data_IF_041804379215
#
_entry.id   IF_041804379215
#
_cell.length_a   1.000
_cell.length_b   1.000
_cell.length_c   1.000
_cell.angle_alpha   90.00
_cell.angle_beta   90.00
_cell.angle_gamma   90.00
#
_symmetry.space_group_name_H-M   'P 1'
#
loop_
_entity.id
_entity.type
_entity.pdbx_description
1 polymer ?
#
# COMPACT_ATOMS: atom_id res chain seq x y z
N UNK A 1 5.38 -1.99 0.16
CA UNK A 1 5.58 -0.66 0.46
C UNK A 1 5.46 0.00 -0.68
N UNK A 2 4.43 0.85 -1.06
CA UNK A 2 4.57 1.73 -2.24
C UNK A 2 5.77 2.96 -2.42
N UNK A 3 5.51 4.21 -2.94
CA UNK A 3 6.42 5.27 -2.99
C UNK A 3 7.09 6.01 -1.78
N UNK A 4 6.30 5.24 -0.88
CA UNK A 4 7.03 5.90 0.93
C UNK A 4 7.94 4.19 1.15
N UNK A 5 9.13 4.26 0.25
CA UNK A 5 9.76 3.11 0.62
C UNK A 5 11.63 4.06 -0.07
N UNK A 6 12.83 3.18 0.26
CA UNK A 6 14.00 3.81 -0.38
C UNK A 6 14.62 2.46 -1.27
N UNK A 7 15.00 2.88 -2.50
CA UNK A 7 16.41 1.99 -3.52
C UNK A 7 16.95 1.02 -2.47
N UNK A 8 17.44 1.20 -1.27
CA UNK A 8 18.10 0.61 -0.69
C UNK A 8 17.42 -0.71 0.11
N UNK A 9 16.15 -0.46 0.08
CA UNK A 9 15.14 -1.35 0.91
C UNK A 9 14.50 -2.29 -0.53
N UNK A 10 14.71 -2.01 -1.56
CA UNK A 10 14.00 -2.70 -2.99
C UNK A 10 15.23 -4.08 -3.29
N UNK A 11 14.36 -4.90 -3.48
CA UNK A 11 15.13 -5.99 -4.31
C UNK A 11 15.93 -5.85 -5.41
N UNK A 12 17.21 -5.94 -5.69
CA UNK A 12 18.40 -5.49 -6.40
C UNK A 12 18.87 -3.86 -6.58
N UNK A 13 18.04 -3.34 -5.51
CA UNK A 13 18.21 -1.73 -5.51
C UNK A 13 17.03 -0.76 -6.72
N UNK A 14 16.40 -1.41 -6.77
CA UNK A 14 15.56 -1.25 -8.19
C UNK A 14 14.31 -0.13 -6.78
N UNK A 15 14.10 0.88 -8.19
CA UNK A 15 13.17 1.70 -7.30
C UNK A 15 11.77 1.53 -7.21
N UNK A 16 11.55 1.90 -5.47
CA UNK A 16 10.22 1.82 -5.09
C UNK A 16 9.12 1.82 -6.22
N UNK A 17 7.55 1.05 -6.38
CA UNK A 17 6.93 0.81 -7.17
C UNK A 17 5.52 2.46 -6.46
N UNK A 18 4.78 2.41 -7.64
CA UNK A 18 3.91 3.60 -7.17
C UNK A 18 2.53 3.46 -8.85
N UNK A 19 1.23 3.85 -8.05
CA UNK A 19 0.14 4.18 -9.32
C UNK A 19 1.01 4.83 -9.85
N UNK A 20 1.71 6.53 -9.76
CA UNK A 20 2.74 7.14 -11.03
C UNK A 20 3.86 7.26 -10.47
N UNK A 21 4.70 8.08 -11.16
CA UNK A 21 6.14 8.60 -10.89
C UNK A 21 6.31 9.61 -9.97
N UNK A 22 5.32 9.84 -9.39
CA UNK A 22 5.31 11.22 -8.23
C UNK A 22 5.86 10.95 -6.95
N UNK A 23 7.47 11.62 -6.71
CA UNK A 23 7.85 11.29 -5.59
C UNK A 23 6.86 11.73 -4.13
N UNK A 24 7.30 10.92 -2.81
CA UNK A 24 7.01 10.91 -2.11
C UNK A 24 7.72 12.74 -1.32
N UNK A 25 6.60 13.41 -0.51
CA UNK A 25 7.35 14.76 -0.02
C UNK A 25 6.54 14.22 1.57
N UNK A 26 7.70 15.40 1.81
CA UNK A 26 7.54 16.18 3.71
C UNK A 26 6.97 14.08 4.60
N UNK A 27 7.90 13.18 4.47
CA UNK A 27 8.00 11.81 5.12
C UNK A 27 9.41 11.83 4.79
N UNK A 28 9.63 10.88 5.98
CA UNK A 28 11.16 9.72 6.29
C UNK A 28 11.06 8.70 6.19
N UNK A 29 11.70 7.75 5.47
CA UNK A 29 12.21 6.49 5.72
C UNK A 29 13.34 5.86 6.36
N UNK A 30 13.27 4.69 7.19
CA UNK A 30 14.15 4.22 7.60
C UNK A 30 15.48 3.24 6.60
N UNK A 31 16.31 3.41 6.87
CA UNK A 31 17.03 2.80 6.26
C UNK A 31 18.49 2.21 7.25
N UNK A 32 18.83 0.83 6.64
CA UNK A 32 19.85 0.34 7.53
C UNK A 32 21.31 0.54 6.68
N UNK A 33 21.67 1.16 7.65
CA UNK A 33 23.68 1.82 6.82
C UNK A 33 24.77 0.73 7.66
N UNK A 34 24.31 -0.44 8.28
CA UNK A 34 25.33 -0.97 8.85
C UNK A 34 24.46 -1.97 10.03
N UNK A 35 25.08 -3.17 10.42
CA UNK A 35 24.69 -3.90 11.51
C UNK A 35 24.22 -3.07 12.81
N UNK A 36 22.90 -3.28 12.63
CA UNK A 36 21.99 -2.11 13.80
C UNK A 36 22.25 -0.97 13.88
N UNK A 37 22.71 -0.28 12.61
CA UNK A 37 22.95 1.28 12.31
C UNK A 37 21.65 1.42 11.26
N UNK A 38 21.49 3.04 11.63
CA UNK A 38 20.18 2.95 10.61
C UNK A 38 20.09 4.90 10.63
N UNK A 39 19.38 5.23 9.08
CA UNK A 39 19.04 6.57 9.14
C UNK A 39 17.67 7.05 8.65
N UNK A 40 17.34 7.83 8.79
CA UNK A 40 16.13 8.44 8.56
C UNK A 40 16.14 9.24 7.26
N UNK A 41 16.31 8.46 5.98
CA UNK A 41 16.57 9.39 4.86
C UNK A 41 15.24 9.91 4.02
N UNK A 42 15.29 10.67 2.71
CA UNK A 42 14.11 10.56 2.19
C UNK A 42 13.71 9.55 1.26
N UNK A 43 12.78 9.37 1.13
CA UNK A 43 12.16 8.25 0.16
C UNK A 43 12.43 8.83 -1.49
N UNK A 44 13.13 7.45 -2.35
CA UNK A 44 14.02 7.01 -3.64
C UNK A 44 12.29 7.59 -4.79
N UNK A 45 13.08 8.45 -5.55
CA UNK A 45 11.62 8.31 -6.63
C UNK A 45 11.10 7.16 -7.42
N UNK A 46 10.24 7.12 -6.95
CA UNK A 46 8.88 5.52 -7.63
C UNK A 46 8.59 5.56 -9.41
N UNK A 47 8.77 4.25 -9.61
CA UNK A 47 8.47 3.97 -11.02
C UNK A 47 6.92 3.71 -10.85
N UNK A 48 6.33 3.93 -11.78
CA UNK A 48 4.79 3.76 -12.03
C UNK A 48 4.96 2.15 -12.60
N UNK A 49 3.97 1.57 -11.68
CA UNK A 49 3.38 0.56 -12.34
C UNK A 49 2.55 0.13 -13.41
N UNK A 50 2.83 -0.92 -14.22
CA UNK A 50 2.48 -1.16 -15.69
C UNK A 50 0.87 -1.74 -15.30
N UNK A 51 -0.10 -1.92 -15.66
CA UNK A 51 -1.35 -2.44 -15.91
C UNK A 51 -0.80 -3.68 -15.59
N UNK A 52 -0.44 -4.74 -16.23
CA UNK A 52 -0.10 -5.75 -15.95
C UNK A 52 0.59 -6.35 -14.44
N UNK A 53 1.31 -5.20 -13.59
CA UNK A 53 2.16 -5.39 -12.75
C UNK A 53 1.41 -5.02 -11.62
N UNK A 54 0.15 -4.02 -11.75
CA UNK A 54 -1.09 -3.91 -10.65
C UNK A 54 -1.97 -5.21 -10.82
N UNK A 55 -2.05 -5.97 -11.91
CA UNK A 55 -2.65 -7.28 -11.47
C UNK A 55 -1.64 -8.25 -11.24
N UNK A 56 -0.58 -8.33 -11.08
CA UNK A 56 0.53 -9.49 -10.58
C UNK A 56 0.30 -8.98 -9.28
N UNK A 57 0.56 -7.62 -8.56
CA UNK A 57 0.54 -7.20 -7.15
C UNK A 57 -1.38 -7.95 -6.72
N UNK A 58 -2.02 -8.11 -6.90
CA UNK A 58 -3.28 -8.59 -6.72
C UNK A 58 -2.91 -9.96 -6.05
N UNK A 59 -2.39 -10.71 -6.86
CA UNK A 59 -2.12 -12.20 -7.11
C UNK A 59 -1.16 -12.63 -5.50
N UNK A 60 0.06 -11.28 -5.59
CA UNK A 60 1.13 -11.10 -4.02
C UNK A 60 0.22 -11.17 -3.30
N UNK A 61 -0.56 -10.39 -3.20
CA UNK A 61 -1.81 -10.08 -1.83
C UNK A 61 -2.43 -11.52 -1.48
N UNK A 62 -3.22 -12.17 -2.18
CA UNK A 62 -3.49 -13.36 -2.90
C UNK A 62 -2.46 -14.27 -2.07
N UNK A 63 -1.20 -14.51 -2.67
CA UNK A 63 -0.09 -15.27 -1.96
C UNK A 63 0.09 -14.86 -0.33
N UNK A 64 0.60 -13.46 -0.03
CA UNK A 64 0.50 -13.25 1.17
C UNK A 64 -0.41 -13.61 2.13
N UNK A 65 -1.83 -13.35 1.57
CA UNK A 65 -2.92 -14.31 2.62
C UNK A 65 -2.59 -15.84 2.28
N UNK A 66 -2.38 -16.62 1.68
CA UNK A 66 -2.55 -17.99 1.91
C UNK A 66 -1.14 -18.64 3.04
N UNK A 67 -0.26 -17.38 3.01
CA UNK A 67 1.43 -17.14 3.82
C UNK A 67 0.93 -17.17 5.28
N UNK A 68 -0.13 -15.82 5.50
CA UNK A 68 -0.57 -16.01 6.39
C UNK A 68 -1.41 -17.16 7.25
N UNK A 69 -2.40 -17.50 6.51
CA UNK A 69 -3.43 -18.48 6.88
C UNK A 69 -2.61 -19.59 6.84
N UNK A 70 -1.39 -20.44 6.91
CA UNK A 70 -0.44 -21.08 7.22
C UNK A 70 0.24 -21.17 7.93
N UNK A 71 0.86 -19.93 8.34
CA UNK A 71 1.19 -19.03 9.83
C UNK A 71 -0.06 -19.49 10.99
N UNK A 72 -1.21 -19.81 10.75
CA UNK A 72 -1.92 -19.62 11.63
C UNK A 72 -3.19 -18.30 12.08
N UNK A 73 -2.80 -17.48 11.45
CA UNK A 73 -3.68 -16.25 11.67
C UNK A 73 -4.99 -16.07 11.63
N UNK A 74 -6.26 -16.06 12.17
CA UNK A 74 -7.30 -15.95 11.98
C UNK A 74 -8.17 -15.52 10.89
N UNK A 75 -7.50 -14.45 10.57
CA UNK A 75 -7.38 -13.36 9.52
C UNK A 75 -6.57 -12.06 9.40
N UNK A 76 -6.72 -11.39 8.30
CA UNK A 76 -5.64 -10.33 7.89
C UNK A 76 -6.18 -9.02 7.76
N UNK A 77 -5.68 -7.94 8.15
CA UNK A 77 -6.46 -6.50 7.72
C UNK A 77 -5.33 -5.88 6.69
N UNK A 78 -5.96 -5.39 5.85
CA UNK A 78 -5.50 -4.67 4.41
C UNK A 78 -5.29 -3.52 4.88
N UNK A 79 -3.82 -2.87 4.20
CA UNK A 79 -3.34 -1.45 4.82
C UNK A 79 -3.45 -0.63 3.55
N UNK A 80 -5.03 -0.23 3.57
CA UNK A 80 -5.19 1.00 2.70
C UNK A 80 -5.28 2.74 3.55
N UNK A 81 -4.36 2.31 3.89
CA UNK A 81 -4.02 3.93 4.78
C UNK A 81 -2.66 4.23 4.93
N UNK A 82 -2.21 5.51 5.27
CA UNK A 82 -1.19 6.12 5.63
C UNK A 82 -0.71 6.46 4.37
N UNK A 83 -0.96 6.55 3.16
CA UNK A 83 -0.06 7.01 2.11
C UNK A 83 0.63 5.95 1.54
N UNK A 84 0.22 4.44 2.02
CA UNK A 84 0.63 3.13 1.31
C UNK A 84 0.33 2.94 0.17
N UNK A 85 0.49 1.77 -0.87
CA UNK A 85 0.32 1.85 -1.98
C UNK A 85 -1.54 1.33 -2.18
N UNK A 86 -1.84 1.07 -1.84
CA UNK A 86 -3.30 0.96 -2.06
C UNK A 86 -4.03 2.33 -1.85
N UNK A 87 -3.45 2.96 -0.53
CA UNK A 87 -3.79 4.73 -0.67
C UNK A 87 -3.48 5.31 -1.64
N UNK A 88 -2.44 4.97 -2.00
CA UNK A 88 -1.86 6.00 -3.03
C UNK A 88 -2.42 5.47 -4.77
N UNK A 89 -2.88 4.19 -4.61
CA UNK A 89 -4.43 4.27 -5.84
C UNK A 89 -5.58 5.49 -5.50
N UNK A 90 -6.12 5.17 -4.67
CA UNK A 90 -7.10 5.73 -3.85
C UNK A 90 -6.87 7.44 -4.30
N UNK A 91 -6.10 8.47 -4.10
CA UNK A 91 -5.98 9.46 -3.95
C UNK A 91 -5.70 10.18 -5.34
N UNK A 92 -6.30 11.30 -5.82
CA UNK A 92 -6.02 11.41 -7.05
C UNK A 92 -4.50 12.37 -6.96
N UNK A 93 -4.27 12.82 -6.15
CA UNK A 93 -2.94 13.77 -6.10
C UNK A 93 -1.96 12.51 -6.07
N UNK A 94 -1.80 11.17 -5.77
CA UNK A 94 -0.74 10.13 -5.97
C UNK A 94 -1.32 9.20 -7.27
N UNK A 95 -2.27 9.33 -7.72
CA UNK A 95 -2.38 8.23 -8.64
C UNK A 95 -3.36 9.00 -9.95
N UNK A 96 -2.57 9.62 -10.78
CA UNK A 96 -2.88 10.19 -12.46
C UNK A 96 -2.69 9.37 -13.49
N UNK A 97 -2.79 8.16 -13.21
CA UNK A 97 -3.15 7.13 -13.88
C UNK A 97 -4.17 7.44 -15.08
N UNK A 98 -4.21 7.40 -16.64
CA UNK A 98 -5.28 7.15 -17.51
C UNK A 98 -5.78 5.71 -18.32
N UNK A 99 -5.45 4.48 -17.18
CA UNK A 99 -5.66 3.33 -17.52
C UNK A 99 -6.85 2.86 -16.39
N UNK A 100 -7.40 1.51 -16.79
CA UNK A 100 -8.21 1.10 -15.86
C UNK A 100 -8.35 1.23 -14.13
N UNK A 101 -7.01 1.76 -14.08
CA UNK A 101 -6.51 1.73 -12.38
C UNK A 101 -6.68 3.58 -12.17
N UNK A 102 -6.80 4.21 -13.20
CA UNK A 102 -6.90 5.57 -12.74
C UNK A 102 -8.29 6.37 -13.33
N UNK A 103 -8.23 7.59 -13.32
CA UNK A 103 -8.97 8.65 -13.14
C UNK A 103 -10.42 8.81 -12.26
N UNK A 104 -11.30 8.05 -13.09
CA UNK A 104 -12.77 8.43 -11.83
C UNK A 104 -12.19 7.40 -10.95
N UNK A 105 -13.27 8.02 -9.78
CA UNK A 105 -13.34 7.07 -8.26
C UNK A 105 -13.19 5.46 -8.40
N UNK A 106 -14.31 5.47 -9.30
CA UNK A 106 -14.27 4.11 -9.69
C UNK A 106 -13.13 3.06 -9.78
N UNK A 107 -12.60 3.58 -11.07
CA UNK A 107 -11.38 3.39 -11.28
C UNK A 107 -9.88 3.48 -9.95
N UNK A 108 -9.88 4.46 -9.12
CA UNK A 108 -9.14 4.12 -8.55
C UNK A 108 -9.21 3.78 -7.28
N UNK A 109 -10.69 3.05 -6.99
CA UNK A 109 -10.64 1.96 -6.21
C UNK A 109 -10.78 0.76 -6.32
N UNK A 110 -10.64 0.91 -7.85
CA UNK A 110 -10.43 -0.86 -8.55
C UNK A 110 -9.34 -2.11 -7.82
N UNK A 111 -7.80 -1.07 -7.93
CA UNK A 111 -7.03 -1.88 -6.99
C UNK A 111 -7.55 -2.15 -5.78
N UNK A 112 -7.83 -1.59 -4.94
CA UNK A 112 -8.28 -2.07 -3.09
C UNK A 112 -9.41 -2.97 -3.46
N UNK A 113 -10.23 -2.80 -4.38
CA UNK A 113 -11.74 -3.92 -4.95
C UNK A 113 -10.74 -5.37 -5.01
N UNK A 114 -10.15 -5.27 -6.08
CA UNK A 114 -9.75 -6.55 -6.74
C UNK A 114 -8.51 -7.30 -5.27
N UNK A 115 -7.72 -6.42 -4.48
CA UNK A 115 -6.93 -7.04 -3.45
C UNK A 115 -8.10 -7.63 -2.28
N UNK A 116 -9.02 -6.75 -1.98
CA UNK A 116 -9.82 -7.66 -1.24
C UNK A 116 -10.89 -8.77 -1.18
N UNK A 117 -11.23 -8.84 -2.79
CA UNK A 117 -11.87 -10.10 -3.26
C UNK A 117 -10.99 -11.26 -3.22
N UNK A 118 -9.43 -11.12 -3.85
CA UNK A 118 -8.38 -12.03 -3.93
C UNK A 118 -8.02 -12.55 -2.44
N UNK A 119 -7.58 -11.94 -1.24
CA UNK A 119 -7.31 -11.69 0.05
C UNK A 119 -8.37 -12.96 0.50
N UNK A 120 -9.87 -12.05 0.20
CA UNK A 120 -11.36 -12.73 0.94
C UNK A 120 -11.70 -14.12 0.18
N UNK A 121 -11.05 -14.57 -0.71
CA UNK A 121 -11.38 -15.73 -1.46
C UNK A 121 -10.19 -16.95 -0.55
N UNK A 122 -9.23 -16.46 -0.18
CA UNK A 122 -8.42 -17.66 0.78
C UNK A 122 -8.79 -17.10 2.79
N UNK A 123 -9.38 -16.27 2.97
CA UNK A 123 -9.76 -16.39 4.45
C UNK A 123 -11.46 -16.47 5.09
N UNK A 124 -12.00 -15.88 4.06
CA UNK A 124 -13.39 -15.98 3.57
C UNK A 124 -13.68 -13.64 4.08
N UNK A 125 -14.69 -13.51 3.49
CA UNK A 125 -14.82 -11.98 4.00
C UNK A 125 -14.84 -11.56 5.60
N UNK A 126 -15.27 -12.46 6.17
CA UNK A 126 -15.40 -11.96 7.50
C UNK A 126 -14.46 -12.30 8.09
N UNK A 127 -13.45 -12.55 7.55
CA UNK A 127 -11.90 -12.37 8.17
C UNK A 127 -10.85 -11.59 8.16
N UNK A 128 -11.37 -10.86 7.01
CA UNK A 128 -10.73 -9.59 6.23
C UNK A 128 -10.82 -8.02 6.77
N UNK A 129 -10.07 -7.42 7.19
CA UNK A 129 -10.40 -6.19 7.24
C UNK A 129 -9.85 -5.42 6.15
N UNK A 130 -10.45 -3.98 6.56
CA UNK A 130 -9.51 -3.14 5.64
C UNK A 130 -9.53 -1.65 6.10
N UNK A 131 -7.96 -1.13 6.82
CA UNK A 131 -7.97 -0.10 7.45
C UNK A 131 -7.48 0.83 6.12
N UNK A 132 -8.92 2.02 6.67
CA UNK A 132 -8.67 3.26 6.53
C UNK A 132 -8.00 4.63 6.62
N UNK A 133 -7.43 5.29 6.02
CA UNK A 133 -7.74 6.90 6.53
C UNK A 133 -7.44 8.15 5.63
N UNK A 134 -9.60 8.19 5.53
CA UNK A 134 -10.13 8.87 4.61
C UNK A 134 -9.78 10.39 4.57
N UNK A 135 -9.20 10.74 5.64
CA UNK A 135 -8.60 12.34 5.80
C UNK A 135 -6.82 12.38 5.02
N UNK A 136 -6.60 11.23 4.67
CA UNK A 136 -5.05 11.32 3.91
C UNK A 136 -5.53 11.19 2.36
N UNK A 137 -4.59 12.75 1.59
CA UNK A 137 -5.09 12.82 0.40
C UNK A 137 -3.33 13.23 -0.12
N UNK A 138 -2.69 13.64 0.64
CA UNK A 138 -1.45 13.15 0.06
C UNK A 138 -0.21 13.51 1.57
N UNK A 139 1.11 13.44 1.12
CA UNK A 139 2.12 13.46 2.23
C UNK A 139 2.60 14.98 2.23
N UNK A 140 2.12 15.87 1.52
CA UNK A 140 2.72 17.42 1.72
C UNK A 140 1.95 18.20 2.76
N UNK A 141 1.14 17.52 3.47
CA UNK A 141 0.91 18.34 5.18
C UNK A 141 1.46 16.84 6.51
N UNK A 142 2.18 17.72 6.99
CA UNK A 142 2.17 17.30 8.39
C UNK A 142 1.39 16.83 9.29
N UNK A 143 0.92 15.33 9.41
CA UNK A 143 0.00 14.62 10.22
C UNK A 143 0.52 14.31 11.64
N UNK A 144 -0.39 14.05 12.43
CA UNK A 144 -0.16 12.79 13.79
C UNK A 144 -1.52 11.97 13.32
N UNK A 145 -0.72 10.52 13.68
CA UNK A 145 -1.63 9.40 13.16
C UNK A 145 -2.59 8.97 14.31
N UNK A 146 -3.50 8.81 14.51
CA UNK A 146 -4.42 8.15 15.65
C UNK A 146 -5.47 7.31 14.97
N UNK A 147 -4.69 5.91 14.89
CA UNK A 147 -5.51 4.93 14.64
C UNK A 147 -6.36 4.27 15.58
N UNK A 148 -7.75 4.68 15.29
CA UNK A 148 -8.47 3.87 16.70
C UNK A 148 -9.17 2.74 15.90
N UNK A 149 -8.73 1.60 16.51
CA UNK A 149 -9.58 0.07 16.54
C UNK A 149 -10.56 0.04 17.34
N UNK A 150 -11.73 -0.07 16.60
CA UNK A 150 -13.11 -0.47 17.61
C UNK A 150 -13.29 -1.80 17.04
N UNK A 151 -13.40 -2.92 18.09
CA UNK A 151 -13.94 -4.14 17.45
C UNK A 151 -15.02 -4.30 18.01
N UNK A 152 -16.41 -4.40 17.34
CA UNK A 152 -17.85 -5.09 17.39
C UNK A 152 -17.61 -5.98 17.77
N UNK A 153 -18.06 -6.06 18.93
CA UNK A 153 -18.61 -7.26 20.02
C UNK A 153 -20.25 -7.22 19.62
N UNK A 154 -20.41 -8.59 19.38
CA UNK A 154 -21.79 -8.90 19.81
C UNK A 154 -22.58 -8.88 20.76
#
# INVERSE_FOLDING_TARGET
MGRVSHTALQPDGQPPVAPSAIPATNVRVFIETGPGTGELTQPSAPRALTTEEVRELVELYRQAARNAKEAGFDGVELHAANGYLINQFISEHTNVRTDEYGGSLENRLRFLQEVTRAVSDVFGSRNVGVRFAPLFTSTDEDRVYLGWLSRIHN
#
